data_IF_509711123443
#
_entry.id   IF_509711123443
#
_cell.length_a   1.000
_cell.length_b   1.000
_cell.length_c   1.000
_cell.angle_alpha   90.00
_cell.angle_beta   90.00
_cell.angle_gamma   90.00
#
_symmetry.space_group_name_H-M   'P 1'
#
loop_
_entity.id
_entity.type
_entity.pdbx_description
1 polymer ?
#
# COMPACT_ATOMS: atom_id res chain seq x y z
N UNK A 1 -25.37 24.80 2.94
CA UNK A 1 -25.28 24.33 0.92
C UNK A 1 -24.05 23.98 1.20
N UNK A 2 -22.90 25.05 2.11
CA UNK A 2 -21.36 24.54 1.50
C UNK A 2 -20.65 23.05 2.43
N UNK A 3 -21.13 22.51 2.99
CA UNK A 3 -20.66 21.82 3.55
C UNK A 3 -20.76 20.50 3.44
N UNK A 4 -21.52 19.97 2.51
CA UNK A 4 -21.86 18.70 1.28
C UNK A 4 -20.96 18.74 0.12
N UNK A 5 -20.85 19.92 -0.34
CA UNK A 5 -20.00 20.12 -1.54
C UNK A 5 -18.76 20.16 -1.35
N UNK A 6 -18.16 20.18 0.10
CA UNK A 6 -16.82 20.19 0.53
C UNK A 6 -16.30 18.53 0.84
N UNK A 7 -17.20 17.81 1.05
CA UNK A 7 -17.24 16.60 1.39
C UNK A 7 -17.68 15.62 0.42
N UNK A 8 -17.96 16.08 -0.79
CA UNK A 8 -18.36 15.64 -1.79
C UNK A 8 -17.18 15.66 -2.99
N UNK A 9 -16.14 16.58 -2.39
CA UNK A 9 -15.08 17.11 -3.19
C UNK A 9 -13.85 16.21 -2.19
N UNK A 10 -13.69 16.04 -0.85
CA UNK A 10 -12.91 15.30 -0.24
C UNK A 10 -12.97 13.81 -0.82
N UNK A 11 -14.24 13.27 -0.78
CA UNK A 11 -14.43 11.82 -1.48
C UNK A 11 -14.44 11.77 -2.96
N UNK A 12 -13.89 12.93 -3.54
CA UNK A 12 -13.86 12.11 -5.05
C UNK A 12 -12.46 12.73 -5.07
N UNK A 13 -11.52 13.42 -4.40
CA UNK A 13 -10.11 13.48 -4.57
C UNK A 13 -9.15 11.97 -3.81
N UNK A 14 -10.24 11.48 -2.34
CA UNK A 14 -9.85 10.01 -2.36
C UNK A 14 -9.50 9.06 -3.30
N UNK A 15 -10.49 8.68 -4.29
CA UNK A 15 -10.82 7.73 -4.84
C UNK A 15 -9.98 7.80 -6.09
N UNK A 16 -9.39 9.19 -6.79
CA UNK A 16 -8.59 9.12 -7.86
C UNK A 16 -7.43 8.31 -7.49
N UNK A 17 -6.17 8.05 -6.59
CA UNK A 17 -5.65 6.86 -6.51
C UNK A 17 -5.66 5.32 -6.61
N UNK A 18 -7.35 5.52 -6.64
CA UNK A 18 -7.81 4.11 -6.56
C UNK A 18 -8.12 3.41 -8.06
N UNK A 19 -8.41 4.76 -8.44
CA UNK A 19 -8.98 4.57 -9.81
C UNK A 19 -8.50 3.95 -11.13
N UNK A 20 -8.99 2.03 -11.03
CA UNK A 20 -8.03 1.06 -11.97
C UNK A 20 -8.10 1.33 -13.63
N UNK A 21 -8.92 2.39 -13.89
CA UNK A 21 -9.30 3.02 -15.30
C UNK A 21 -7.98 3.55 -16.02
N UNK A 22 -7.42 4.18 -14.98
CA UNK A 22 -6.26 5.08 -14.85
C UNK A 22 -4.60 4.31 -15.08
N UNK A 23 -4.96 2.70 -14.75
CA UNK A 23 -3.68 2.04 -14.33
C UNK A 23 -2.69 2.29 -16.01
N UNK A 24 -1.81 2.32 -15.82
CA UNK A 24 -0.82 2.42 -17.11
C UNK A 24 -0.47 1.12 -17.28
N UNK A 25 -0.24 1.21 -18.78
CA UNK A 25 -0.70 -0.54 -19.11
C UNK A 25 0.53 -2.18 -18.86
N UNK A 26 1.39 -1.17 -18.47
CA UNK A 26 2.24 -2.57 -17.71
C UNK A 26 2.01 -2.69 -16.66
N UNK A 27 1.42 -2.27 -15.82
CA UNK A 27 1.10 -2.49 -14.40
C UNK A 27 -0.40 -3.52 -14.31
N UNK A 28 -1.18 -2.71 -16.01
CA UNK A 28 -2.13 -3.51 -15.92
C UNK A 28 -2.58 -5.33 -15.31
N UNK A 29 -1.45 -6.33 -15.53
CA UNK A 29 -1.02 -7.05 -15.08
C UNK A 29 -1.58 -7.50 -13.36
N UNK A 30 -0.90 -6.43 -12.57
CA UNK A 30 -1.34 -6.25 -11.11
C UNK A 30 -1.99 -5.28 -10.56
N UNK A 31 -2.97 -5.01 -11.73
CA UNK A 31 -4.17 -3.93 -11.35
C UNK A 31 -4.91 -4.16 -10.55
N UNK A 32 -5.12 -5.77 -9.72
CA UNK A 32 -6.29 -6.04 -8.97
C UNK A 32 -5.58 -5.83 -7.56
N UNK A 33 -4.46 -5.86 -7.26
CA UNK A 33 -3.87 -4.79 -6.10
C UNK A 33 -4.05 -4.03 -5.73
N UNK A 34 -4.83 -2.87 -6.64
CA UNK A 34 -5.02 -1.54 -6.09
C UNK A 34 -6.20 -1.66 -5.47
N UNK A 35 -6.40 -0.49 -3.81
CA UNK A 35 -7.31 -0.78 -2.85
C UNK A 35 -6.51 -0.28 -1.65
N UNK A 36 -7.67 -0.43 -0.65
CA UNK A 36 -7.18 -0.62 0.78
C UNK A 36 -7.54 -1.92 1.23
N UNK A 37 -6.57 -2.28 1.41
CA UNK A 37 -6.64 -3.79 2.53
C UNK A 37 -6.24 -3.83 4.23
N UNK A 38 -7.18 -3.78 4.63
CA UNK A 38 -7.83 -3.67 6.06
C UNK A 38 -8.12 -5.16 6.65
N UNK A 39 -7.34 -5.07 8.12
CA UNK A 39 -7.74 -6.54 8.73
C UNK A 39 -7.26 -5.94 10.39
N UNK A 40 -8.43 -6.27 10.98
CA UNK A 40 -8.33 -5.65 12.31
C UNK A 40 -7.94 -6.65 13.35
N UNK A 41 -8.04 -7.97 13.10
CA UNK A 41 -7.57 -9.12 13.98
C UNK A 41 -6.87 -10.31 13.51
N UNK A 42 -6.30 -9.94 12.27
CA UNK A 42 -5.48 -11.09 10.50
C UNK A 42 -4.10 -11.07 11.50
N UNK A 43 -3.65 -9.95 11.82
CA UNK A 43 -2.35 -10.20 12.03
C UNK A 43 -1.74 -11.04 13.30
N UNK A 44 -0.98 -11.88 12.93
CA UNK A 44 -0.05 -12.60 14.30
C UNK A 44 1.38 -12.66 14.32
N UNK A 45 2.38 -12.11 14.79
CA UNK A 45 3.07 -12.00 15.02
C UNK A 45 3.64 -13.35 16.01
N UNK A 46 4.33 -14.40 15.03
CA UNK A 46 5.34 -15.03 15.98
C UNK A 46 6.75 -15.47 15.98
N UNK A 47 7.36 -15.31 16.87
CA UNK A 47 9.02 -14.94 16.99
C UNK A 47 9.34 -15.38 18.37
N UNK A 48 10.47 -16.25 18.19
CA UNK A 48 10.47 -17.15 19.74
C UNK A 48 11.19 -16.65 20.67
N UNK A 49 12.10 -15.14 20.61
CA UNK A 49 12.52 -14.39 21.36
C UNK A 49 11.58 -13.31 21.97
N UNK A 50 10.38 -13.18 21.52
CA UNK A 50 9.04 -12.06 21.74
C UNK A 50 7.58 -12.84 22.01
N UNK A 51 7.32 -12.39 22.90
CA UNK A 51 5.69 -12.96 22.89
C UNK A 51 4.25 -12.99 21.71
N UNK A 52 3.72 -14.09 21.38
CA UNK A 52 3.14 -13.92 20.35
C UNK A 52 2.12 -12.73 20.96
N UNK A 53 1.92 -11.82 19.70
CA UNK A 53 0.68 -10.55 20.22
C UNK A 53 -0.54 -10.59 18.55
N UNK A 54 -1.38 -10.29 18.49
CA UNK A 54 -2.08 -10.04 17.48
C UNK A 54 -2.42 -8.32 17.03
N UNK A 55 -2.37 -7.96 15.83
CA UNK A 55 -2.37 -6.68 15.56
C UNK A 55 -3.18 -6.51 13.94
N UNK A 56 -3.17 -5.05 14.46
CA UNK A 56 -4.20 -4.53 12.76
C UNK A 56 -3.79 -3.82 11.93
N UNK A 57 -3.83 -4.28 10.73
CA UNK A 57 -2.74 -4.09 9.72
C UNK A 57 -3.91 -3.08 8.70
N UNK A 58 -3.51 -2.41 7.84
CA UNK A 58 -3.95 -1.77 6.53
C UNK A 58 -2.97 -1.84 5.50
N UNK A 59 -2.77 -1.79 4.41
CA UNK A 59 -2.22 -1.72 3.25
C UNK A 59 -3.08 -1.24 2.14
N UNK A 60 -2.47 -0.08 1.68
CA UNK A 60 -3.13 0.69 0.71
C UNK A 60 -2.18 0.78 -0.47
N UNK A 61 -2.75 0.49 -1.54
CA UNK A 61 -1.95 -0.24 -2.84
C UNK A 61 -2.72 1.36 -3.83
N UNK A 62 -2.19 2.26 -4.35
CA UNK A 62 -2.24 3.15 -4.98
C UNK A 62 -1.54 3.24 -6.74
N UNK A 63 -2.41 3.86 -7.40
CA UNK A 63 -1.87 4.31 -8.64
C UNK A 63 -0.88 5.83 -8.16
N UNK A 64 0.29 5.44 -9.55
CA UNK A 64 1.29 6.45 -9.17
C UNK A 64 0.84 7.88 -9.43
N UNK A 65 1.27 8.69 -8.96
CA UNK A 65 1.08 10.40 -8.93
C UNK A 65 1.76 10.86 -10.30
N UNK A 66 1.23 12.07 -10.69
CA UNK A 66 1.64 12.88 -11.62
C UNK A 66 3.11 13.34 -11.29
N UNK A 67 3.58 13.31 -10.03
CA UNK A 67 4.99 13.84 -9.98
C UNK A 67 5.86 12.45 -10.15
N UNK A 68 5.80 11.38 -10.61
CA UNK A 68 6.68 10.10 -10.97
C UNK A 68 6.76 10.84 -11.87
N UNK A 69 8.14 10.69 -12.74
CA UNK A 69 8.67 11.00 -14.45
C UNK A 69 9.04 9.67 -14.34
N UNK A 70 9.57 8.62 -14.07
CA UNK A 70 10.38 6.97 -14.49
C UNK A 70 9.14 6.42 -15.29
N UNK A 71 9.69 5.26 -14.88
CA UNK A 71 8.62 4.20 -15.56
C UNK A 71 7.81 3.67 -13.83
N UNK A 72 6.55 4.50 -14.83
CA UNK A 72 5.58 4.61 -13.06
C UNK A 72 5.30 2.87 -12.45
N UNK A 73 4.80 3.19 -11.30
CA UNK A 73 4.94 1.95 -10.18
C UNK A 73 3.92 2.08 -9.35
N UNK A 74 3.17 1.28 -8.46
CA UNK A 74 2.19 1.52 -7.93
C UNK A 74 2.93 2.00 -6.59
N UNK A 75 2.01 3.21 -5.93
CA UNK A 75 2.88 3.26 -4.65
C UNK A 75 1.85 2.21 -3.44
N UNK A 76 2.99 2.23 -2.64
CA UNK A 76 2.78 0.90 -1.22
C UNK A 76 2.76 1.84 -0.06
N UNK A 77 1.60 1.48 1.18
CA UNK A 77 1.57 2.27 2.31
C UNK A 77 1.17 0.98 3.10
N UNK A 78 1.73 0.79 4.61
CA UNK A 78 1.28 -0.55 5.18
C UNK A 78 1.63 0.40 6.47
N UNK A 79 0.58 -0.16 7.62
CA UNK A 79 0.52 0.13 8.51
C UNK A 79 0.21 -0.44 9.42
N UNK A 80 0.31 -1.09 10.37
CA UNK A 80 0.38 -1.47 12.13
C UNK A 80 0.00 -1.33 13.13
N UNK A 81 -0.80 -1.46 13.76
CA UNK A 81 -1.12 -1.15 15.22
C UNK A 81 -1.54 -2.00 16.05
N UNK A 82 -1.97 -2.27 17.38
CA UNK A 82 -1.71 -2.72 18.07
C UNK A 82 -2.82 -3.56 18.55
N UNK A 83 -3.78 -4.04 19.30
CA UNK A 83 -5.13 -4.42 19.19
C UNK A 83 -5.87 -3.60 20.04
N UNK A 84 -5.27 -2.60 21.23
CA UNK A 84 -6.10 -1.56 21.29
C UNK A 84 -6.27 -0.56 20.75
N UNK A 85 -6.17 -0.60 19.26
CA UNK A 85 -6.21 0.75 18.35
C UNK A 85 -5.58 2.14 18.50
N UNK A 86 -4.92 2.59 19.73
CA UNK A 86 -4.35 3.47 20.12
C UNK A 86 -2.63 3.37 19.67
N UNK A 87 -2.15 2.38 19.36
CA UNK A 87 -0.12 2.25 19.56
C UNK A 87 -0.01 1.84 17.84
N UNK A 88 0.22 2.93 17.49
CA UNK A 88 1.33 2.53 16.13
C UNK A 88 2.58 1.52 16.25
N UNK A 89 2.48 0.42 15.73
CA UNK A 89 3.35 -1.08 16.40
C UNK A 89 4.55 -0.68 14.92
N UNK A 90 3.88 -0.55 13.84
CA UNK A 90 4.75 -0.56 11.97
C UNK A 90 4.45 0.36 11.17
N UNK A 91 5.01 1.02 10.56
CA UNK A 91 4.95 1.46 8.90
C UNK A 91 5.86 1.15 8.07
N UNK A 92 5.55 0.78 6.93
CA UNK A 92 6.40 0.55 6.00
C UNK A 92 5.38 1.53 4.52
N UNK A 93 6.25 2.13 3.77
CA UNK A 93 6.30 2.62 2.43
C UNK A 93 7.30 2.38 1.36
N UNK A 94 6.86 2.68 -0.10
CA UNK A 94 7.48 1.94 -1.02
C UNK A 94 6.48 1.92 -2.33
N UNK A 95 7.08 1.22 -3.70
CA UNK A 95 6.98 0.76 -4.60
C UNK A 95 6.78 -0.14 -5.01
N UNK A 96 5.50 -0.63 -5.81
CA UNK A 96 5.63 -1.57 -6.74
C UNK A 96 5.44 -1.53 -7.93
N UNK A 97 6.62 -2.34 -9.02
CA UNK A 97 7.09 -1.89 -10.15
C UNK A 97 6.95 -3.18 -10.61
N UNK A 98 6.58 -3.38 -12.24
CA UNK A 98 6.60 -4.09 -12.69
C UNK A 98 7.16 -4.15 -14.20
N UNK A 99 8.14 -5.28 -14.40
CA UNK A 99 9.27 -4.74 -15.56
C UNK A 99 8.45 -5.11 -16.75
N UNK A 100 7.89 -4.00 -17.93
CA UNK A 100 7.32 -4.47 -19.16
C UNK A 100 7.40 -5.39 -19.96
N UNK A 101 6.16 -5.70 -19.98
CA UNK A 101 6.27 -6.76 -20.93
C UNK A 101 7.06 -8.41 -20.32
N UNK A 102 7.61 -8.40 -19.04
CA UNK A 102 7.61 -9.80 -18.24
C UNK A 102 6.30 -10.26 -17.37
N UNK A 103 6.97 -10.63 -16.06
CA UNK A 103 6.25 -11.15 -15.43
C UNK A 103 7.06 -10.63 -13.70
N UNK A 104 8.09 -9.99 -14.13
CA UNK A 104 8.93 -9.81 -12.90
C UNK A 104 8.36 -8.32 -11.99
N UNK A 105 7.87 -8.73 -11.05
CA UNK A 105 7.55 -7.63 -10.45
C UNK A 105 8.61 -7.63 -8.89
N UNK A 106 8.41 -5.90 -8.62
CA UNK A 106 9.87 -6.04 -7.63
C UNK A 106 8.77 -5.21 -6.09
N UNK A 107 8.97 -5.14 -5.15
CA UNK A 107 8.58 -4.22 -4.43
C UNK A 107 9.64 -3.82 -3.23
N UNK A 108 9.99 -2.40 -2.97
CA UNK A 108 10.62 -1.85 -2.60
C UNK A 108 10.46 -1.06 -1.52
N UNK A 109 10.59 -1.29 -0.19
CA UNK A 109 9.89 -0.49 0.81
C UNK A 109 11.24 0.50 1.67
N UNK A 110 11.14 1.43 2.47
CA UNK A 110 11.53 1.66 3.47
C UNK A 110 10.60 1.63 4.79
N UNK A 111 11.28 1.56 5.67
CA UNK A 111 10.23 1.08 7.15
C UNK A 111 11.03 2.07 8.49
N UNK A 112 9.99 2.01 9.14
CA UNK A 112 9.98 3.22 10.77
C UNK A 112 11.01 2.88 11.08
N UNK A 113 11.68 1.49 11.30
CA UNK A 113 13.03 0.83 12.19
C UNK A 113 14.25 1.27 11.56
N UNK A 114 13.75 1.98 10.25
CA UNK A 114 15.75 2.10 9.48
C UNK A 114 15.89 1.07 8.57
N UNK A 115 14.86 0.24 8.05
CA UNK A 115 15.14 -1.38 7.26
C UNK A 115 14.70 -0.54 6.05
N UNK A 116 15.30 -1.41 5.20
CA UNK A 116 15.03 -0.73 3.48
C UNK A 116 15.28 -2.42 2.91
N UNK A 117 14.07 -2.84 2.27
CA UNK A 117 14.17 -4.15 1.24
C UNK A 117 13.72 -3.71 0.25
N UNK A 118 13.80 -4.61 -0.65
CA UNK A 118 13.91 -5.04 -2.16
C UNK A 118 13.55 -6.65 -2.33
N UNK A 119 12.67 -6.70 -2.72
CA UNK A 119 11.75 -7.78 -2.84
C UNK A 119 12.00 -8.65 -4.84
N UNK A 120 12.05 -9.38 -5.24
CA UNK A 120 12.02 -9.55 -6.72
C UNK A 120 11.31 -11.17 -6.55
N UNK A 121 10.13 -11.15 -7.18
CA UNK A 121 8.94 -11.89 -7.86
C UNK A 121 9.00 -12.44 -8.80
N UNK A 122 8.52 -13.84 -9.41
CA UNK A 122 7.36 -13.57 -10.63
C UNK A 122 6.31 -14.14 -10.50
N UNK A 123 5.32 -12.99 -11.35
CA UNK A 123 4.20 -13.31 -10.90
C UNK A 123 3.67 -14.33 -12.24
#
# INVERSE_FOLDING_TARGET
MQSVLLIRFAFSLFLVGFDVSRVPSHLQPIAWLIGIWRSEHGGKAIFPTIPTFTYGEQVEISIPDDHMTGLKALNYTAFAWGSSGHEELHSEYGYIAMEPNTKTVSLTTVMDNGKFIVHVARH
#
